data_IF_784885502449
#
_entry.id   IF_784885502449
#
_cell.length_a   1.000
_cell.length_b   1.000
_cell.length_c   1.000
_cell.angle_alpha   90.00
_cell.angle_beta   90.00
_cell.angle_gamma   90.00
#
_symmetry.space_group_name_H-M   'P 1'
#
loop_
_entity.id
_entity.type
_entity.pdbx_description
1 polymer ?
#
# COMPACT_ATOMS: atom_id res chain seq x y z
N UNK A 1 1.19 -22.68 11.58
CA UNK A 1 2.34 -21.42 11.52
C UNK A 1 2.05 -20.31 9.93
N UNK A 2 1.44 -21.35 8.98
CA UNK A 2 1.06 -20.26 8.23
C UNK A 2 0.08 -18.96 8.27
N UNK A 3 -1.03 -19.27 9.07
CA UNK A 3 -2.19 -18.61 9.61
C UNK A 3 -2.18 -17.76 10.15
N UNK A 4 -0.91 -17.56 11.72
CA UNK A 4 -0.12 -16.69 12.09
C UNK A 4 0.68 -15.55 11.70
N UNK A 5 1.33 -15.92 10.34
CA UNK A 5 2.15 -15.23 9.13
C UNK A 5 1.22 -14.34 8.66
N UNK A 6 0.08 -14.28 8.26
CA UNK A 6 -0.64 -13.72 7.68
C UNK A 6 -1.41 -12.91 8.65
N UNK A 7 -1.77 -13.15 9.91
CA UNK A 7 -2.37 -12.65 10.71
C UNK A 7 -1.50 -11.62 11.31
N UNK A 8 -0.61 -11.43 11.46
CA UNK A 8 0.54 -10.29 12.23
C UNK A 8 0.71 -9.65 11.13
N UNK A 9 0.89 -9.89 9.95
CA UNK A 9 0.61 -8.69 8.93
C UNK A 9 -0.39 -7.81 8.82
N UNK A 10 -1.82 -8.24 9.04
CA UNK A 10 -3.15 -6.97 9.06
C UNK A 10 -2.51 -6.73 10.32
N UNK A 11 -2.14 -7.11 11.54
CA UNK A 11 -2.37 -6.50 12.82
C UNK A 11 -1.09 -5.21 12.46
N UNK A 12 0.10 -5.19 11.87
CA UNK A 12 0.73 -4.21 11.45
C UNK A 12 0.16 -3.30 10.20
N UNK A 13 -0.59 -3.76 9.51
CA UNK A 13 -0.95 -2.91 8.50
C UNK A 13 -2.57 -2.12 9.42
N UNK A 14 -3.30 -2.93 9.95
CA UNK A 14 -4.24 -2.14 10.87
C UNK A 14 -3.75 -0.90 11.65
N UNK A 15 -2.81 -0.89 12.51
CA UNK A 15 -2.02 -0.27 13.05
C UNK A 15 -1.69 1.33 12.75
N UNK A 16 -1.06 1.16 11.54
CA UNK A 16 -0.09 1.96 11.02
C UNK A 16 -0.92 2.81 9.73
N UNK A 17 -2.46 2.10 9.47
CA UNK A 17 -3.02 2.39 8.55
C UNK A 17 -3.63 3.91 8.45
N UNK A 18 -3.81 4.60 9.79
CA UNK A 18 -4.63 5.51 9.74
C UNK A 18 -3.31 6.66 10.47
N UNK A 19 -2.42 6.59 11.18
CA UNK A 19 -0.97 7.33 11.25
C UNK A 19 -0.44 7.21 9.86
N UNK A 20 -0.84 6.79 9.24
CA UNK A 20 -0.06 6.54 7.66
C UNK A 20 -0.82 7.83 6.57
N UNK A 21 -2.03 7.95 6.94
CA UNK A 21 -2.63 8.76 6.17
C UNK A 21 -2.68 10.04 6.36
N UNK A 22 -2.69 10.41 7.97
CA UNK A 22 -2.06 11.08 8.25
C UNK A 22 -1.19 12.08 8.11
N UNK A 23 -0.16 10.86 8.37
CA UNK A 23 1.47 11.49 7.45
C UNK A 23 1.17 11.53 5.95
N UNK A 24 -0.09 11.03 5.29
CA UNK A 24 0.35 11.41 3.64
C UNK A 24 0.10 12.71 3.32
N UNK A 25 -1.12 12.80 4.04
CA UNK A 25 -1.93 14.25 3.79
C UNK A 25 -0.48 15.79 4.08
N UNK A 26 0.57 15.14 5.38
CA UNK A 26 1.00 16.28 5.70
C UNK A 26 1.94 16.56 4.94
N UNK A 27 2.45 15.32 4.28
CA UNK A 27 3.88 15.56 3.63
C UNK A 27 4.03 15.39 2.30
N UNK A 28 2.80 15.30 1.72
CA UNK A 28 2.51 14.77 0.21
C UNK A 28 1.97 13.57 -0.13
N UNK A 29 1.18 13.19 -0.95
CA UNK A 29 0.69 11.88 -1.60
C UNK A 29 2.39 11.56 -2.21
N UNK A 30 3.13 12.24 -2.98
CA UNK A 30 4.38 11.98 -4.09
C UNK A 30 5.45 11.24 -3.44
N UNK A 31 5.60 12.13 -2.11
CA UNK A 31 6.90 11.40 -1.25
C UNK A 31 6.39 9.81 -0.31
N UNK A 32 5.10 10.65 0.02
CA UNK A 32 4.76 9.47 0.64
C UNK A 32 4.08 8.01 0.07
N UNK A 33 3.63 7.88 -0.77
CA UNK A 33 3.16 7.01 -1.84
C UNK A 33 4.84 5.99 -2.52
N UNK A 34 5.68 6.90 -3.23
CA UNK A 34 7.15 6.42 -3.31
C UNK A 34 7.72 5.86 -2.35
N UNK A 35 7.31 6.65 -0.83
CA UNK A 35 8.08 5.78 0.41
C UNK A 35 7.12 4.22 0.58
N UNK A 36 6.39 4.12 0.05
CA UNK A 36 5.28 3.51 0.87
C UNK A 36 5.76 2.05 -0.53
N UNK A 37 6.04 2.17 -1.43
CA UNK A 37 6.02 1.15 -2.79
C UNK A 37 7.58 0.80 -2.49
N UNK A 38 8.56 1.80 -2.14
CA UNK A 38 10.18 1.48 -1.73
C UNK A 38 9.88 0.56 -0.55
N UNK A 39 9.81 1.05 0.40
CA UNK A 39 9.89 0.44 1.38
C UNK A 39 9.16 -1.42 1.55
N UNK A 40 8.03 -1.09 0.63
CA UNK A 40 7.47 -2.38 0.78
C UNK A 40 7.85 -3.56 -0.16
N UNK A 41 8.33 -3.14 -1.32
CA UNK A 41 9.76 -3.74 -2.38
C UNK A 41 10.97 -3.99 -1.74
N UNK A 42 11.06 -3.36 -0.86
CA UNK A 42 12.83 -3.71 -0.54
C UNK A 42 11.66 -4.78 0.74
N UNK A 43 11.01 -5.06 1.53
CA UNK A 43 11.14 -5.82 2.78
C UNK A 43 10.48 -7.06 1.77
N UNK A 44 9.33 -6.89 0.66
CA UNK A 44 9.00 -7.92 -0.21
C UNK A 44 10.54 -8.78 -0.36
N UNK A 45 11.31 -8.43 -1.13
CA UNK A 45 12.71 -8.75 -1.43
C UNK A 45 13.65 -9.55 -0.50
N UNK A 46 13.53 -8.55 1.15
CA UNK A 46 14.30 -9.29 2.34
C UNK A 46 13.29 -10.58 2.50
N UNK A 47 12.59 -10.85 2.54
CA UNK A 47 11.80 -11.89 2.46
C UNK A 47 12.39 -13.62 1.73
N UNK A 48 13.09 -13.19 1.11
CA UNK A 48 14.00 -14.17 0.26
C UNK A 48 15.24 -14.67 1.18
N UNK A 49 15.68 -13.54 1.77
CA UNK A 49 16.51 -13.92 2.64
C UNK A 49 16.53 -14.02 4.47
N UNK A 50 15.54 -14.52 4.66
CA UNK A 50 15.05 -14.60 5.97
C UNK A 50 16.53 -15.82 6.47
N UNK A 51 16.76 -16.65 6.17
CA UNK A 51 17.78 -17.82 7.02
C UNK A 51 18.80 -17.07 7.05
N UNK A 52 19.03 -16.05 6.23
CA UNK A 52 20.63 -14.80 6.29
C UNK A 52 20.19 -14.02 7.36
N UNK A 53 19.30 -13.62 7.33
CA UNK A 53 18.75 -12.21 7.93
C UNK A 53 18.48 -12.71 9.61
N UNK A 54 17.83 -14.17 10.16
CA UNK A 54 18.01 -15.03 11.21
C UNK A 54 19.65 -15.18 11.92
N UNK A 55 20.24 -15.60 11.11
CA UNK A 55 21.94 -15.79 11.02
C UNK A 55 22.41 -14.69 11.58
N UNK A 56 22.32 -13.43 10.99
CA UNK A 56 22.42 -12.15 10.94
C UNK A 56 22.36 -11.84 12.67
N UNK A 57 21.04 -11.86 12.53
CA UNK A 57 20.47 -11.11 14.32
C UNK A 57 20.86 -12.09 15.71
N UNK A 58 21.31 -13.44 15.28
CA UNK A 58 21.56 -14.23 16.22
C UNK A 58 22.80 -14.24 16.60
N UNK A 59 23.37 -14.01 15.67
CA UNK A 59 25.18 -13.68 16.14
C UNK A 59 25.55 -12.17 16.17
N UNK A 60 25.05 -11.16 16.18
CA UNK A 60 24.65 -9.99 17.28
C UNK A 60 23.93 -10.03 18.66
N UNK A 61 23.59 -11.04 19.22
CA UNK A 61 23.12 -11.68 20.55
C UNK A 61 21.65 -11.63 20.80
N UNK A 62 20.42 -11.74 19.40
CA UNK A 62 19.19 -11.82 19.39
C UNK A 62 18.66 -13.16 19.02
N UNK A 63 19.55 -14.52 19.67
CA UNK A 63 19.36 -15.41 19.59
C UNK A 63 17.88 -16.05 19.60
N UNK A 64 17.09 -14.78 20.26
CA UNK A 64 15.57 -15.40 20.26
C UNK A 64 15.06 -15.49 18.37
N UNK A 65 15.58 -15.07 17.67
CA UNK A 65 15.55 -14.71 16.10
C UNK A 65 15.75 -15.99 15.14
N UNK A 66 14.70 -17.00 15.54
CA UNK A 66 14.96 -17.94 14.52
C UNK A 66 14.42 -17.79 12.88
N UNK A 67 14.06 -18.63 12.22
CA UNK A 67 13.90 -18.07 10.79
C UNK A 67 12.19 -17.82 10.69
N UNK A 68 11.38 -18.57 11.80
CA UNK A 68 10.01 -18.10 11.62
C UNK A 68 9.61 -16.97 12.29
N UNK A 69 10.50 -16.62 13.60
CA UNK A 69 10.02 -15.00 14.42
C UNK A 69 11.10 -14.10 13.41
N UNK A 70 11.98 -14.18 12.62
CA UNK A 70 12.31 -13.14 11.63
C UNK A 70 11.05 -13.33 10.33
N UNK A 71 10.47 -14.34 9.85
CA UNK A 71 9.55 -14.67 8.86
C UNK A 71 8.45 -13.23 9.36
N UNK A 72 8.17 -13.74 11.08
CA UNK A 72 6.93 -12.89 11.71
C UNK A 72 7.16 -11.22 11.87
N UNK A 73 8.49 -11.00 12.12
CA UNK A 73 8.71 -9.60 12.50
C UNK A 73 9.21 -8.96 10.94
N UNK A 74 9.52 -9.47 9.71
CA UNK A 74 9.30 -8.75 8.69
C UNK A 74 7.66 -9.10 7.98
N UNK A 75 6.54 -10.24 8.49
CA UNK A 75 5.75 -9.53 7.96
C UNK A 75 4.70 -8.54 8.89
N UNK A 76 4.79 -8.20 10.07
CA UNK A 76 4.85 -7.05 10.85
C UNK A 76 5.25 -6.13 10.18
N UNK A 77 6.39 -5.52 9.78
CA UNK A 77 7.01 -4.63 9.34
C UNK A 77 5.90 -4.63 8.01
N UNK A 78 6.35 -5.78 7.35
CA UNK A 78 5.44 -5.34 5.85
C UNK A 78 4.43 -4.60 5.77
N UNK A 79 3.52 -5.27 6.62
CA UNK A 79 2.05 -4.80 6.62
C UNK A 79 2.10 -3.13 7.10
N UNK A 80 3.22 -2.64 8.39
CA UNK A 80 3.36 -1.28 8.78
C UNK A 80 3.61 -0.30 7.33
N UNK A 81 4.71 -0.91 7.02
CA UNK A 81 4.96 -0.47 5.48
C UNK A 81 4.27 -0.54 4.14
N UNK A 82 2.59 -0.84 3.82
CA UNK A 82 2.08 -0.96 3.13
C UNK A 82 0.86 -0.54 3.33
N UNK A 83 0.31 -0.14 5.19
CA UNK A 83 -0.14 0.59 5.27
C UNK A 83 -0.62 1.82 4.90
N UNK A 84 -2.04 1.95 4.61
CA UNK A 84 -2.24 3.56 4.12
C UNK A 84 -2.04 3.44 2.74
N UNK A 85 -1.75 2.47 1.68
CA UNK A 85 -1.15 2.43 0.80
C UNK A 85 -2.60 2.71 -0.50
N UNK A 86 -3.83 2.30 0.02
CA UNK A 86 -5.36 1.81 -0.83
C UNK A 86 -5.91 3.02 -0.17
N UNK A 87 -5.82 3.72 0.69
CA UNK A 87 -6.80 4.87 1.46
C UNK A 87 -5.80 6.14 0.85
N UNK A 88 -4.39 6.03 0.89
CA UNK A 88 -3.68 7.31 0.32
C UNK A 88 -3.49 7.75 -1.17
N UNK A 89 -4.34 6.06 -2.11
CA UNK A 89 -4.39 6.48 -3.44
C UNK A 89 -5.91 7.16 -3.67
N UNK A 90 -6.79 6.69 -2.76
CA UNK A 90 -8.21 7.47 -2.59
C UNK A 90 -8.33 8.79 -2.15
N UNK A 91 -7.14 9.40 -1.43
CA UNK A 91 -7.31 10.36 -1.38
C UNK A 91 -6.52 11.51 -2.77
N UNK A 92 -5.35 11.25 -2.76
CA UNK A 92 -4.58 10.94 -3.87
C UNK A 92 -5.95 11.93 -4.96
N UNK A 93 -6.37 10.99 -5.69
CA UNK A 93 -7.35 10.78 -6.30
C UNK A 93 -8.27 12.09 -6.10
N UNK A 94 -8.52 12.14 -4.86
CA UNK A 94 -9.54 13.90 -4.58
C UNK A 94 -8.62 15.14 -4.58
N UNK A 95 -7.31 14.87 -4.79
CA UNK A 95 -6.74 16.27 -4.83
C UNK A 95 -6.63 16.55 -6.78
N UNK A 96 -7.13 15.81 -7.64
CA UNK A 96 -7.07 15.67 -9.50
C UNK A 96 -8.69 15.23 -9.81
N UNK A 97 -9.73 14.94 -8.81
CA UNK A 97 -10.84 14.70 -9.32
C UNK A 97 -11.66 14.77 -8.80
N UNK A 98 -13.35 15.76 -9.57
CA UNK A 98 -14.25 15.89 -8.57
C UNK A 98 -14.93 14.61 -8.33
N UNK A 99 -16.03 14.94 -7.08
CA UNK A 99 -16.82 13.02 -6.84
C UNK A 99 -17.17 12.71 -7.97
N UNK A 100 -18.05 12.95 -9.11
CA UNK A 100 -18.49 12.01 -10.05
C UNK A 100 -17.14 11.70 -10.70
N UNK A 101 -16.21 11.90 -11.12
CA UNK A 101 -15.08 12.03 -11.94
C UNK A 101 -14.49 10.63 -10.91
N UNK A 102 -14.31 11.30 -9.88
CA UNK A 102 -13.19 10.51 -9.17
C UNK A 102 -13.52 8.88 -9.11
N UNK A 103 -15.44 8.64 -8.71
CA UNK A 103 -15.70 7.29 -8.81
C UNK A 103 -15.29 6.17 -9.97
N UNK A 104 -15.37 7.23 -11.70
CA UNK A 104 -14.17 5.91 -12.62
C UNK A 104 -13.54 5.76 -12.14
N UNK A 105 -12.16 6.84 -11.69
CA UNK A 105 -10.78 6.20 -11.35
C UNK A 105 -10.54 5.82 -10.46
N UNK A 106 -11.14 5.60 -9.62
CA UNK A 106 -11.67 4.58 -8.16
C UNK A 106 -11.66 3.02 -8.87
N UNK A 107 -12.38 2.75 -10.05
CA UNK A 107 -13.14 1.57 -10.24
C UNK A 107 -11.84 1.05 -11.14
N UNK A 108 -11.44 2.20 -12.10
CA UNK A 108 -10.33 1.72 -12.73
C UNK A 108 -8.89 0.92 -12.15
N UNK A 109 -8.75 2.10 -10.88
CA UNK A 109 -7.69 1.55 -9.97
C UNK A 109 -8.13 0.11 -9.30
N UNK A 110 -9.48 0.25 -9.11
CA UNK A 110 -9.72 -1.55 -8.38
C UNK A 110 -9.65 -2.48 -9.42
N UNK A 111 -9.44 -2.38 -10.50
CA UNK A 111 -9.59 -3.12 -11.75
C UNK A 111 -8.04 -3.88 -11.46
N UNK A 112 -6.82 -3.21 -11.14
CA UNK A 112 -5.52 -3.58 -10.88
C UNK A 112 -5.28 -4.72 -10.11
N UNK A 113 -6.63 -5.57 -9.24
CA UNK A 113 -6.59 -6.26 -8.90
C UNK A 113 -6.95 -7.81 -9.21
N UNK A 114 -8.39 -7.69 -9.87
CA UNK A 114 -8.11 -9.33 -10.88
C UNK A 114 -7.05 -8.98 -11.95
N UNK A 115 -6.93 -7.95 -12.47
CA UNK A 115 -5.64 -8.04 -13.62
C UNK A 115 -4.91 -8.25 -12.71
N UNK A 116 -4.04 -8.14 -11.88
CA UNK A 116 -2.59 -8.65 -10.84
C UNK A 116 -2.73 -10.17 -10.95
N UNK A 117 -3.76 -10.75 -10.24
CA UNK A 117 -4.27 -12.19 -10.37
C UNK A 117 -4.10 -12.60 -11.43
N UNK A 118 -4.43 -12.27 -12.58
CA UNK A 118 -4.84 -12.93 -14.10
C UNK A 118 -3.43 -13.16 -14.41
N UNK A 119 -2.63 -11.61 -14.51
CA UNK A 119 -0.99 -11.98 -14.83
C UNK A 119 0.05 -12.68 -13.50
N UNK A 120 -0.44 -12.12 -12.08
CA UNK A 120 0.67 -12.88 -11.58
C UNK A 120 0.83 -14.65 -11.26
N UNK A 121 -0.17 -15.06 -11.50
CA UNK A 121 -0.31 -16.83 -11.33
C UNK A 121 0.76 -17.27 -11.97
N UNK A 122 0.61 -16.97 -13.38
CA UNK A 122 1.41 -17.63 -14.68
C UNK A 122 2.91 -17.39 -14.21
N UNK A 123 3.00 -15.85 -14.11
CA UNK A 123 4.20 -14.97 -14.03
C UNK A 123 5.07 -15.50 -12.88
N UNK A 124 4.26 -15.91 -11.46
CA UNK A 124 5.11 -16.61 -10.52
C UNK A 124 5.12 -18.26 -10.95
N UNK A 125 4.36 -18.83 -11.48
CA UNK A 125 4.95 -20.02 -11.85
C UNK A 125 6.27 -19.88 -12.92
N UNK A 126 5.99 -19.58 -13.53
CA UNK A 126 7.25 -19.04 -14.49
C UNK A 126 8.64 -19.14 -14.14
N UNK A 127 8.56 -17.67 -12.93
CA UNK A 127 9.35 -17.38 -12.23
C UNK A 127 10.30 -18.77 -10.98
N UNK A 128 9.31 -19.58 -10.64
CA UNK A 128 9.68 -20.65 -9.27
C UNK A 128 10.45 -21.78 -10.40
N UNK A 129 9.79 -21.93 -11.63
CA UNK A 129 10.80 -23.19 -12.64
C UNK A 129 11.77 -22.31 -13.25
N UNK A 130 11.95 -21.28 -13.58
CA UNK A 130 12.69 -20.89 -14.42
C UNK A 130 14.26 -20.15 -13.73
N UNK A 131 13.62 -19.71 -12.64
CA UNK A 131 14.82 -19.36 -12.00
C UNK A 131 15.21 -20.11 -10.71
N UNK A 132 14.96 -21.34 -10.58
CA UNK A 132 15.43 -22.21 -9.51
C UNK A 132 16.60 -22.58 -9.58
N UNK A 133 17.60 -22.52 -8.33
CA UNK A 133 18.96 -22.93 -8.33
C UNK A 133 19.82 -21.74 -9.53
N UNK A 134 19.46 -20.78 -9.69
CA UNK A 134 20.39 -19.41 -10.20
C UNK A 134 20.95 -18.90 -8.77
N UNK A 135 22.23 -18.27 -9.07
CA UNK A 135 22.62 -18.26 -8.52
C UNK A 135 22.48 -18.61 -7.17
N UNK A 136 22.49 -19.85 -6.89
CA UNK A 136 22.44 -20.49 -5.49
C UNK A 136 21.34 -20.43 -4.58
N UNK A 137 19.93 -19.22 -5.08
CA UNK A 137 19.07 -19.21 -4.84
C UNK A 137 17.66 -20.17 -5.16
N UNK A 138 16.27 -20.61 -4.25
CA UNK A 138 15.59 -21.34 -5.14
C UNK A 138 14.58 -20.84 -5.72
N UNK A 139 13.61 -21.11 -6.32
CA UNK A 139 12.67 -20.35 -7.10
C UNK A 139 11.72 -19.32 -6.23
N UNK A 140 11.18 -19.71 -5.24
CA UNK A 140 10.80 -19.16 -4.07
C UNK A 140 11.05 -18.07 -3.71
N UNK A 141 12.89 -17.69 -3.69
CA UNK A 141 13.53 -16.75 -2.97
C UNK A 141 13.43 -15.48 -4.40
N UNK A 142 13.78 -16.01 -5.72
CA UNK A 142 13.56 -15.08 -6.85
C UNK A 142 12.15 -14.70 -7.05
N UNK A 143 11.38 -15.23 -6.56
CA UNK A 143 9.73 -14.26 -6.71
C UNK A 143 9.68 -13.74 -5.64
N UNK A 144 9.99 -13.68 -4.69
CA UNK A 144 9.78 -12.25 -3.73
C UNK A 144 11.29 -10.98 -4.47
N UNK A 145 12.47 -11.30 -4.90
CA UNK A 145 12.95 -10.42 -5.59
C UNK A 145 12.78 -10.10 -6.49
N UNK A 146 12.21 -11.07 -7.38
CA UNK A 146 11.29 -10.24 -9.02
C UNK A 146 10.15 -9.67 -8.67
N UNK A 147 9.23 -9.74 -7.91
CA UNK A 147 7.96 -9.30 -7.54
C UNK A 147 8.17 -7.82 -6.98
N UNK A 148 9.40 -7.89 -6.07
CA UNK A 148 9.54 -6.68 -5.20
C UNK A 148 10.18 -5.69 -5.75
N UNK A 149 11.64 -5.85 -6.67
CA UNK A 149 12.27 -5.17 -7.25
C UNK A 149 11.68 -3.67 -8.21
N UNK A 150 10.34 -4.44 -8.61
CA UNK A 150 9.93 -3.39 -9.72
C UNK A 150 8.91 -2.34 -8.48
N UNK A 151 8.48 -3.11 -7.88
CA UNK A 151 7.93 -1.92 -6.72
C UNK A 151 8.59 -1.09 -6.35
N UNK A 152 10.21 -1.06 -6.45
CA UNK A 152 10.94 -0.13 -5.63
C UNK A 152 11.19 0.75 -6.78
N UNK A 153 11.37 -0.02 -8.36
CA UNK A 153 11.95 0.99 -9.39
C UNK A 153 10.94 1.94 -9.70
N UNK A 154 9.68 1.58 -9.45
CA UNK A 154 8.41 2.51 -9.43
C UNK A 154 8.05 3.51 -8.19
N UNK A 155 8.63 2.83 -7.41
CA UNK A 155 8.32 3.82 -6.18
C UNK A 155 9.53 5.28 -6.72
N UNK A 156 10.57 4.76 -6.60
CA UNK A 156 11.60 5.87 -7.03
C UNK A 156 11.09 6.77 -8.44
N UNK A 157 10.12 5.78 -9.38
CA UNK A 157 9.88 6.85 -10.29
C UNK A 157 8.77 7.76 -10.29
N UNK A 158 7.89 7.04 -9.12
CA UNK A 158 6.90 8.02 -8.72
C UNK A 158 7.06 8.85 -8.04
N UNK A 159 8.21 8.95 -7.22
CA UNK A 159 9.20 10.36 -6.19
C UNK A 159 9.49 10.89 -7.39
N UNK A 160 10.06 11.19 -8.31
CA UNK A 160 10.06 12.04 -9.15
C UNK A 160 8.90 12.40 -10.17
N UNK A 161 8.04 11.72 -10.65
CA UNK A 161 6.77 12.18 -11.67
C UNK A 161 5.75 12.34 -11.47
N UNK A 162 5.31 12.15 -10.26
CA UNK A 162 4.06 12.30 -9.03
C UNK A 162 4.03 13.88 -9.10
N UNK A 163 2.71 14.37 -9.24
CA UNK A 163 2.51 16.05 -8.81
C UNK A 163 1.59 15.82 -7.95
N UNK A 164 1.61 16.09 -6.72
CA UNK A 164 0.40 16.57 -5.64
C UNK A 164 -0.59 17.09 -5.96
N UNK A 165 -0.71 18.38 -6.59
CA UNK A 165 -1.96 19.16 -6.54
C UNK A 165 -1.89 19.44 -8.34
N UNK A 166 -2.81 20.12 -8.45
CA UNK A 166 -2.99 20.41 -9.97
C UNK A 166 -2.46 21.79 -9.78
N UNK A 167 -2.16 22.84 -9.26
CA UNK A 167 -1.40 24.30 -9.02
C UNK A 167 0.09 23.91 -9.34
N UNK A 168 0.84 22.49 -8.88
CA UNK A 168 1.99 22.21 -8.66
C UNK A 168 2.37 21.52 -10.59
N UNK A 169 1.11 21.25 -11.36
CA UNK A 169 1.51 20.50 -12.24
C UNK A 169 2.17 21.15 -13.39
N UNK A 170 3.04 21.13 -13.68
CA UNK A 170 3.76 22.09 -14.71
C UNK A 170 3.40 21.75 -16.26
N UNK A 171 3.11 20.41 -16.32
CA UNK A 171 3.05 20.14 -17.60
C UNK A 171 1.56 20.68 -17.99
N UNK A 172 0.26 20.90 -16.91
CA UNK A 172 -0.75 22.02 -17.65
C UNK A 172 -0.80 22.98 -17.77
N UNK A 173 -1.19 23.35 -18.87
CA UNK A 173 -1.13 25.28 -19.45
C UNK A 173 -1.80 25.37 -18.12
N UNK A 174 -0.98 26.89 -17.85
CA UNK A 174 -2.00 27.70 -16.58
C UNK A 174 -2.88 28.27 -16.67
N UNK A 175 -4.07 28.32 -17.16
CA UNK A 175 -5.25 28.65 -17.27
C UNK A 175 -6.13 27.44 -16.91
N UNK A 176 -5.76 25.94 -17.59
CA UNK A 176 -5.67 24.73 -17.43
C UNK A 176 -5.88 24.52 -15.94
N UNK A 177 -5.18 25.07 -14.99
CA UNK A 177 -4.17 24.57 -13.81
C UNK A 177 -5.35 25.50 -13.02
N UNK A 178 -5.30 26.49 -13.14
CA UNK A 178 -6.14 27.62 -12.45
C UNK A 178 -7.99 26.80 -12.72
N UNK A 179 -7.96 27.11 -13.75
CA UNK A 179 -9.51 26.24 -13.88
C UNK A 179 -10.08 24.97 -13.00
N UNK A 180 -9.10 24.11 -12.78
CA UNK A 180 -8.67 23.09 -12.80
C UNK A 180 -8.89 23.02 -10.87
N UNK A 181 -7.99 23.96 -10.69
CA UNK A 181 -7.55 24.01 -9.13
C UNK A 181 -8.87 24.75 -8.33
N UNK A 182 -9.53 25.30 -9.05
CA UNK A 182 -10.75 26.62 -8.57
C UNK A 182 -12.18 25.62 -8.58
N UNK A 183 -12.48 24.55 -9.52
CA UNK A 183 -13.09 23.19 -9.55
C UNK A 183 -13.07 22.93 -8.58
N UNK A 184 -12.20 22.19 -7.68
CA UNK A 184 -11.28 21.23 -6.59
C UNK A 184 -12.04 21.64 -5.59
N UNK A 185 -11.22 23.33 -5.64
CA UNK A 185 -11.60 24.25 -4.32
C UNK A 185 -13.09 24.01 -3.81
N UNK A 186 -13.87 24.64 -5.16
CA UNK A 186 -15.50 24.90 -4.89
C UNK A 186 -16.29 23.96 -4.37
N UNK A 187 -15.45 22.64 -4.77
CA UNK A 187 -16.46 21.39 -4.61
C UNK A 187 -15.76 21.03 -3.12
N UNK A 188 -14.35 21.25 -2.70
CA UNK A 188 -14.48 21.24 -1.71
C UNK A 188 -14.76 21.73 -0.49
N UNK A 189 -15.15 23.15 -0.35
CA UNK A 189 -15.89 24.56 0.20
C UNK A 189 -17.34 24.25 0.50
N UNK A 190 -17.54 23.31 -0.74
CA UNK A 190 -19.22 22.90 -0.14
C UNK A 190 -19.14 21.86 0.76
N UNK A 191 -18.77 20.82 0.34
CA UNK A 191 -18.66 19.50 1.06
C UNK A 191 -18.23 19.92 2.48
N UNK A 192 -17.44 21.28 3.06
CA UNK A 192 -16.40 21.41 4.34
C UNK A 192 -17.88 22.52 4.90
N UNK A 193 -18.71 23.20 4.42
CA UNK A 193 -19.92 23.94 4.81
C UNK A 193 -21.00 23.07 5.33
N UNK A 194 -21.22 21.72 4.66
CA UNK A 194 -22.00 20.33 5.19
C UNK A 194 -21.86 20.45 6.64
N UNK A 195 -20.61 19.81 6.68
CA UNK A 195 -19.73 19.43 8.17
C UNK A 195 -18.58 19.22 8.28
N UNK A 196 -17.44 19.57 9.36
CA UNK A 196 -16.54 19.17 9.43
C UNK A 196 -16.70 18.18 10.69
N UNK A 197 -15.87 17.08 10.35
CA UNK A 197 -15.79 16.12 11.62
C UNK A 197 -14.50 16.30 11.73
N UNK A 198 -14.30 16.00 12.92
CA UNK A 198 -12.81 15.93 13.41
C UNK A 198 -12.59 13.97 13.55
N UNK A 199 -11.19 13.73 13.54
CA UNK A 199 -11.12 12.48 13.52
C UNK A 199 -11.29 11.49 14.88
N UNK A 200 -11.78 12.44 15.79
CA UNK A 200 -12.12 11.41 17.09
C UNK A 200 -13.74 11.45 16.99
N UNK A 201 -14.43 12.96 16.42
CA UNK A 201 -15.76 12.84 16.12
C UNK A 201 -16.52 11.31 14.95
N UNK A 202 -15.04 11.46 13.51
CA UNK A 202 -15.31 10.24 12.80
C UNK A 202 -15.44 8.57 13.14
N UNK A 203 -14.72 8.76 13.94
CA UNK A 203 -14.07 7.22 15.11
C UNK A 203 -14.89 7.10 15.63
N UNK A 204 -16.23 8.25 16.51
CA UNK A 204 -17.16 7.88 16.93
C UNK A 204 -18.35 7.49 16.03
N UNK A 205 -18.68 8.16 15.29
CA UNK A 205 -20.08 7.94 13.88
C UNK A 205 -20.79 6.53 14.15
N UNK A 206 -22.00 6.59 14.82
CA UNK A 206 -22.30 5.30 14.31
C UNK A 206 -22.20 4.23 12.80
N UNK A 207 -22.44 5.54 11.49
CA UNK A 207 -22.80 5.69 10.42
C UNK A 207 -21.24 4.62 10.19
N UNK A 208 -20.18 5.34 10.42
CA UNK A 208 -18.50 5.04 10.16
C UNK A 208 -18.88 3.95 11.05
N UNK A 209 -18.86 3.39 11.87
CA UNK A 209 -18.78 2.25 12.83
C UNK A 209 -19.55 1.08 11.96
N UNK A 210 -20.59 0.99 11.45
CA UNK A 210 -21.10 0.35 10.77
C UNK A 210 -21.09 -0.32 9.38
N UNK A 211 -20.15 1.18 9.03
CA UNK A 211 -20.13 0.70 7.57
C UNK A 211 -18.21 0.11 7.67
N UNK A 212 -17.73 -0.23 8.95
CA UNK A 212 -16.36 -0.84 9.37
C UNK A 212 -16.94 -1.96 9.55
N UNK A 213 -17.76 -2.23 10.57
CA UNK A 213 -18.37 -3.54 10.50
C UNK A 213 -18.56 -4.44 9.16
N UNK A 214 -19.30 -3.43 8.35
CA UNK A 214 -19.65 -4.90 7.19
C UNK A 214 -18.58 -4.68 6.46
N UNK A 215 -17.48 -4.16 6.45
CA UNK A 215 -16.37 -3.67 5.88
C UNK A 215 -15.37 -5.22 6.23
N UNK A 216 -15.29 -5.02 7.03
CA UNK A 216 -14.66 -5.90 8.10
C UNK A 216 -15.37 -7.20 7.68
N UNK A 217 -16.54 -7.92 7.99
CA UNK A 217 -17.44 -8.78 7.15
C UNK A 217 -16.96 -9.59 5.96
N UNK A 218 -16.93 -8.53 5.19
CA UNK A 218 -16.69 -8.77 3.64
C UNK A 218 -15.03 -8.80 3.31
N UNK A 219 -14.09 -8.30 3.73
CA UNK A 219 -12.69 -8.53 3.11
C UNK A 219 -12.32 -9.98 4.56
N UNK A 220 -12.98 -10.54 5.89
CA UNK A 220 -12.54 -11.51 6.48
C UNK A 220 -13.53 -12.84 5.99
N UNK A 221 -14.28 -12.39 5.42
CA UNK A 221 -14.93 -13.46 4.51
C UNK A 221 -14.16 -14.36 2.93
N UNK A 222 -13.78 -12.81 2.51
CA UNK A 222 -12.89 -13.26 1.10
C UNK A 222 -11.56 -13.43 1.67
N UNK A 223 -10.47 -13.32 2.35
CA UNK A 223 -9.74 -13.67 2.77
C UNK A 223 -9.58 -15.38 3.59
N UNK A 224 -11.16 -15.54 4.08
CA UNK A 224 -11.16 -16.75 4.61
C UNK A 224 -11.52 -18.01 3.97
N UNK A 225 -12.04 -17.96 2.47
CA UNK A 225 -12.10 -18.21 1.42
C UNK A 225 -10.62 -18.78 0.48
N UNK A 226 -9.71 -17.56 1.03
CA UNK A 226 -8.68 -17.72 0.20
C UNK A 226 -7.47 -18.17 0.63
N UNK A 227 -7.66 -18.61 2.17
CA UNK A 227 -6.70 -19.42 3.01
C UNK A 227 -7.47 -21.00 3.15
#
# INVERSE_FOLDING_TARGET
MFGFGVGIFFFGYFIFEVPSNLILEKVGARRWIARIMISWGVISSAFAFVPSISAVLQSVGLSFFDNARTFYLLRFIFGAAEAGFFPGIILFLTYWFTGHERARWVGVFMAAIPLSAVIGGPLSGLILDAFDGIMGLSGWQWLFVVEGVPAVLLGLWVFSYLTDKPREAAWLAPDERIALQARLDDERKSREAIRHYTLGEALKNPRVLALSVVYFGIVSGNYGLSY
#
